data_IF_642798346469
#
_entry.id   IF_642798346469
#
_cell.length_a   1.000
_cell.length_b   1.000
_cell.length_c   1.000
_cell.angle_alpha   90.00
_cell.angle_beta   90.00
_cell.angle_gamma   90.00
#
_symmetry.space_group_name_H-M   'P 1'
#
loop_
_entity.id
_entity.type
_entity.pdbx_description
1 polymer ?
#
# COMPACT_ATOMS: atom_id res chain seq x y z
N UNK A 1 4.13 24.64 32.40
CA UNK A 1 5.00 24.62 31.71
C UNK A 1 4.67 24.75 30.09
N UNK A 2 3.91 26.09 30.16
CA UNK A 2 3.24 26.21 28.75
C UNK A 2 4.25 26.70 27.61
N UNK A 3 3.41 26.97 26.70
CA UNK A 3 4.02 26.84 25.33
C UNK A 3 4.23 28.36 25.17
N UNK A 4 5.19 29.37 25.14
CA UNK A 4 5.22 30.92 24.66
C UNK A 4 5.48 30.88 23.17
N UNK A 5 6.72 30.18 22.50
CA UNK A 5 6.54 30.31 21.26
C UNK A 5 6.82 29.13 20.28
N UNK A 6 5.79 28.84 19.28
CA UNK A 6 6.63 27.87 18.36
C UNK A 6 7.07 27.77 17.32
N UNK A 7 8.18 27.54 16.85
CA UNK A 7 8.74 28.28 15.34
C UNK A 7 9.26 26.98 14.40
N UNK A 8 8.87 27.21 13.22
CA UNK A 8 8.96 26.22 11.90
C UNK A 8 10.60 26.25 11.72
N UNK A 9 11.16 24.53 11.90
CA UNK A 9 12.38 24.40 11.23
C UNK A 9 13.32 25.54 10.39
N UNK A 10 14.07 25.99 10.44
CA UNK A 10 15.03 26.95 9.04
C UNK A 10 14.53 28.30 9.75
N UNK A 11 14.12 29.00 10.78
CA UNK A 11 13.67 30.04 11.47
C UNK A 11 15.01 30.54 12.45
N UNK A 12 15.36 31.36 12.19
CA UNK A 12 15.57 32.30 13.53
C UNK A 12 15.69 31.81 14.47
N UNK A 13 16.50 31.04 15.39
CA UNK A 13 16.48 30.64 16.63
C UNK A 13 16.30 28.85 16.38
N UNK A 14 16.10 28.26 15.58
CA UNK A 14 15.93 26.97 15.15
C UNK A 14 17.19 26.39 14.06
N UNK A 15 17.65 27.15 13.40
CA UNK A 15 18.78 26.47 12.47
C UNK A 15 19.41 25.42 13.38
N UNK A 16 20.27 25.26 14.41
CA UNK A 16 21.08 24.25 15.23
C UNK A 16 20.05 23.04 15.61
N UNK A 17 18.56 23.55 15.42
CA UNK A 17 18.28 21.91 15.61
C UNK A 17 17.73 21.36 14.20
N UNK A 18 17.98 22.18 13.09
CA UNK A 18 17.80 21.74 11.78
C UNK A 18 19.22 21.07 11.45
N UNK A 19 20.30 21.74 11.84
CA UNK A 19 21.40 20.91 11.75
C UNK A 19 21.56 19.45 12.77
N UNK A 20 20.57 19.26 13.44
CA UNK A 20 21.05 18.25 14.74
C UNK A 20 19.47 17.31 13.96
N UNK A 21 18.92 17.22 13.70
CA UNK A 21 17.57 16.96 13.42
C UNK A 21 16.59 16.35 12.32
N UNK A 22 17.77 17.60 10.98
CA UNK A 22 17.52 17.31 10.25
C UNK A 22 16.20 17.28 9.36
N UNK A 23 15.46 16.78 8.32
CA UNK A 23 13.94 16.65 7.79
C UNK A 23 13.06 15.97 8.76
N UNK A 24 13.57 15.19 9.85
CA UNK A 24 12.93 14.67 10.95
C UNK A 24 12.35 15.80 11.98
N UNK A 25 12.74 17.02 12.06
CA UNK A 25 12.18 18.27 12.67
C UNK A 25 11.35 18.87 12.06
N UNK A 26 9.97 18.83 12.95
CA UNK A 26 8.32 19.23 12.58
C UNK A 26 8.31 20.59 13.21
N UNK A 27 8.66 20.77 14.21
CA UNK A 27 8.83 22.27 15.01
C UNK A 27 9.64 21.82 16.64
N UNK A 28 10.11 23.61 16.59
CA UNK A 28 10.75 24.11 18.13
C UNK A 28 9.76 24.61 18.81
N UNK A 29 9.61 24.48 19.99
CA UNK A 29 8.58 24.85 20.74
C UNK A 29 9.41 25.45 22.45
N UNK A 30 9.80 26.35 22.44
CA UNK A 30 9.43 26.95 23.81
C UNK A 30 8.72 27.45 24.68
N UNK A 31 9.20 27.14 26.54
CA UNK A 31 8.63 27.05 26.92
C UNK A 31 8.73 27.07 28.29
N UNK A 32 7.86 27.97 29.23
CA UNK A 32 8.02 28.75 30.26
C UNK A 32 7.55 27.95 31.51
N UNK A 33 7.96 27.61 32.62
CA UNK A 33 7.67 27.08 33.75
C UNK A 33 7.74 28.24 34.86
N UNK A 34 6.80 29.36 35.28
CA UNK A 34 7.07 29.72 35.89
C UNK A 34 6.90 29.20 37.44
N UNK A 35 6.20 28.03 38.35
CA UNK A 35 6.11 27.62 39.07
C UNK A 35 8.27 27.16 39.95
N UNK A 36 8.33 26.82 38.33
CA UNK A 36 10.32 26.51 38.70
C UNK A 36 11.36 27.49 38.21
N UNK A 37 10.38 28.70 37.55
CA UNK A 37 11.78 29.61 37.17
C UNK A 37 12.06 28.99 35.93
N UNK A 38 11.98 28.14 34.93
CA UNK A 38 12.32 27.30 34.43
C UNK A 38 12.17 28.10 32.71
N UNK A 39 12.88 28.00 31.86
CA UNK A 39 12.85 27.78 30.49
C UNK A 39 13.38 26.67 29.38
N UNK A 40 12.32 26.13 29.21
CA UNK A 40 12.71 24.40 28.52
C UNK A 40 12.77 25.01 26.53
N UNK A 41 13.34 24.20 25.87
CA UNK A 41 13.35 24.50 24.42
C UNK A 41 13.17 22.78 24.56
N UNK A 42 11.68 22.35 23.62
CA UNK A 42 11.39 21.08 23.05
C UNK A 42 11.07 20.98 21.71
N UNK A 43 11.30 19.90 21.13
CA UNK A 43 11.23 19.19 19.55
C UNK A 43 10.14 18.47 19.25
N UNK A 44 9.25 18.41 18.21
CA UNK A 44 8.96 17.65 17.70
C UNK A 44 9.26 17.18 16.98
N UNK A 45 9.42 15.61 16.64
CA UNK A 45 10.00 14.99 15.67
C UNK A 45 9.43 13.95 15.16
N UNK A 46 9.86 13.15 13.66
CA UNK A 46 9.17 12.14 13.42
C UNK A 46 10.52 11.40 13.89
N UNK A 47 9.55 10.30 14.58
CA UNK A 47 10.13 8.97 15.08
C UNK A 47 9.68 7.87 14.15
N UNK A 48 9.23 7.81 13.36
CA UNK A 48 8.40 6.58 12.35
C UNK A 48 7.90 7.27 11.01
N UNK A 49 8.27 6.57 9.83
CA UNK A 49 7.10 6.86 8.39
C UNK A 49 6.50 5.65 8.29
N UNK A 50 5.12 5.28 8.29
CA UNK A 50 4.65 4.38 7.55
C UNK A 50 3.56 4.79 6.24
N UNK A 51 3.57 4.24 5.17
CA UNK A 51 2.49 4.44 4.23
C UNK A 51 1.16 4.63 4.91
N UNK A 52 0.26 5.90 5.24
CA UNK A 52 -1.04 5.69 5.44
C UNK A 52 -1.91 4.71 4.64
N UNK A 53 -3.10 4.56 5.11
CA UNK A 53 -4.17 3.69 4.11
C UNK A 53 -4.58 4.82 3.37
N UNK A 54 -4.69 4.89 1.87
CA UNK A 54 -4.99 5.70 1.23
C UNK A 54 -6.99 5.77 1.51
N UNK A 55 -6.72 7.04 1.83
CA UNK A 55 -8.48 7.67 2.08
C UNK A 55 -8.84 7.20 0.79
N UNK A 56 -10.05 6.20 1.20
CA UNK A 56 -11.37 5.52 -0.12
C UNK A 56 -10.75 4.47 -0.97
N UNK A 57 -9.53 3.74 -0.26
CA UNK A 57 -9.41 2.73 -0.75
C UNK A 57 -9.77 1.38 -0.32
N UNK A 58 -11.14 1.01 -0.48
CA UNK A 58 -11.66 -0.35 0.03
C UNK A 58 -10.72 -1.50 -0.63
N UNK A 59 -9.37 -1.66 0.14
CA UNK A 59 -8.67 -2.94 0.12
C UNK A 59 -9.88 -4.19 0.01
N UNK A 60 -10.80 -4.23 0.38
CA UNK A 60 -11.72 -5.63 0.26
C UNK A 60 -12.21 -5.64 -1.29
N UNK A 61 -12.89 -4.65 -1.80
CA UNK A 61 -13.39 -4.36 -3.07
C UNK A 61 -11.89 -4.70 -4.19
N UNK A 62 -11.53 -3.87 -3.61
CA UNK A 62 -9.82 -3.97 -4.34
C UNK A 62 -9.72 -5.41 -4.93
N UNK A 63 -9.67 -6.21 -3.71
CA UNK A 63 -9.15 -7.94 -3.93
C UNK A 63 -10.28 -8.16 -4.63
N UNK A 64 -11.56 -8.19 -4.15
CA UNK A 64 -12.44 -8.60 -4.53
C UNK A 64 -12.71 -8.47 -6.59
N UNK A 65 -12.42 -7.32 -6.65
CA UNK A 65 -12.18 -7.13 -8.05
C UNK A 65 -11.17 -8.06 -8.60
N UNK A 66 -10.07 -7.62 -8.37
CA UNK A 66 -8.53 -8.49 -8.82
C UNK A 66 -9.25 -10.37 -8.63
N UNK A 67 -10.02 -10.92 -7.93
CA UNK A 67 -9.83 -11.93 -7.91
C UNK A 67 -11.14 -12.35 -8.64
N UNK A 68 -12.12 -11.35 -9.53
CA UNK A 68 -13.30 -11.84 -10.37
C UNK A 68 -12.88 -11.15 -11.81
N UNK A 69 -11.43 -10.55 -11.72
CA UNK A 69 -10.73 -10.62 -13.12
C UNK A 69 -10.32 -11.62 -13.97
N UNK A 70 -10.65 -11.74 -15.35
CA UNK A 70 -10.97 -13.03 -16.85
C UNK A 70 -9.16 -13.16 -16.79
N UNK A 71 -8.83 -13.89 -16.41
CA UNK A 71 -7.45 -14.26 -16.90
C UNK A 71 -7.34 -15.31 -18.18
N UNK A 72 -6.61 -15.25 -18.87
CA UNK A 72 -6.48 -16.58 -20.20
C UNK A 72 -5.22 -17.64 -19.55
N UNK A 73 -5.89 -18.45 -19.43
CA UNK A 73 -5.10 -19.76 -19.28
C UNK A 73 -4.63 -20.72 -21.36
N UNK A 74 -3.35 -20.56 -20.70
CA UNK A 74 -2.82 -21.22 -21.93
C UNK A 74 -2.94 -23.34 -21.58
N UNK A 75 -3.99 -24.57 -22.37
CA UNK A 75 -4.35 -25.82 -22.45
C UNK A 75 -4.05 -26.55 -23.57
N UNK A 76 -3.32 -26.95 -23.74
CA UNK A 76 -3.03 -27.42 -24.73
C UNK A 76 -4.52 -28.41 -25.11
N UNK A 77 -4.25 -28.73 -26.44
CA UNK A 77 -5.40 -29.44 -26.72
C UNK A 77 -5.83 -30.95 -26.39
N UNK A 78 -4.35 -31.55 -26.27
CA UNK A 78 -4.46 -32.95 -25.43
C UNK A 78 -5.00 -33.10 -24.31
N UNK A 79 -4.74 -31.81 -23.78
CA UNK A 79 -5.30 -32.08 -22.34
C UNK A 79 -6.36 -31.57 -21.64
N UNK A 80 -7.86 -32.98 -22.32
CA UNK A 80 -8.71 -32.89 -22.24
C UNK A 80 -9.97 -32.50 -20.56
N UNK A 81 -8.82 -33.63 -19.70
CA UNK A 81 -9.31 -33.70 -18.27
C UNK A 81 -9.28 -31.97 -17.53
N UNK A 82 -8.22 -31.26 -17.99
CA UNK A 82 -7.94 -30.19 -17.70
C UNK A 82 -8.86 -29.25 -18.03
N UNK A 83 -9.75 -29.09 -19.66
CA UNK A 83 -10.09 -28.21 -20.53
C UNK A 83 -11.87 -28.85 -19.48
N UNK A 84 -11.62 -30.14 -19.36
CA UNK A 84 -12.84 -30.49 -18.44
C UNK A 84 -13.34 -29.86 -17.42
N UNK A 85 -12.59 -29.50 -16.84
CA UNK A 85 -12.18 -29.09 -15.14
C UNK A 85 -12.28 -27.86 -15.36
N UNK A 86 -11.59 -26.76 -16.64
CA UNK A 86 -11.93 -25.33 -16.33
C UNK A 86 -13.10 -25.05 -16.95
N UNK A 87 -13.67 -25.90 -17.96
CA UNK A 87 -14.99 -25.48 -18.23
C UNK A 87 -16.36 -25.92 -17.00
N UNK A 88 -15.79 -27.20 -16.27
CA UNK A 88 -16.50 -26.85 -15.13
C UNK A 88 -16.65 -26.02 -14.15
N UNK A 89 -15.62 -25.58 -13.79
CA UNK A 89 -15.23 -24.23 -13.03
C UNK A 89 -15.67 -22.60 -13.70
N UNK A 90 -16.39 -22.82 -14.69
CA UNK A 90 -17.16 -21.50 -15.78
C UNK A 90 -15.93 -21.31 -16.34
N UNK A 91 -15.08 -21.31 -17.15
CA UNK A 91 -14.08 -21.02 -17.95
C UNK A 91 -14.96 -21.22 -19.49
N UNK A 92 -14.52 -20.45 -20.25
CA UNK A 92 -14.90 -20.27 -21.80
C UNK A 92 -13.63 -20.00 -22.78
N UNK A 93 -14.00 -21.08 -24.00
CA UNK A 93 -13.18 -21.49 -24.63
C UNK A 93 -13.21 -20.13 -25.26
N UNK A 94 -12.16 -19.60 -25.55
CA UNK A 94 -11.85 -17.85 -26.60
C UNK A 94 -11.66 -18.49 -28.01
N UNK A 95 -11.99 -18.60 -29.07
CA UNK A 95 -12.06 -19.08 -30.39
C UNK A 95 -10.71 -18.48 -31.35
N UNK A 96 -10.86 -16.81 -31.15
CA UNK A 96 -9.91 -15.58 -31.70
C UNK A 96 -8.50 -16.20 -31.23
N UNK A 97 -8.29 -16.43 -30.16
CA UNK A 97 -6.98 -16.36 -29.34
C UNK A 97 -6.31 -17.58 -28.90
N UNK A 98 -7.17 -18.65 -28.89
CA UNK A 98 -7.28 -19.97 -28.67
C UNK A 98 -6.76 -20.22 -27.80
N UNK A 99 -7.30 -19.44 -26.12
CA UNK A 99 -6.72 -19.66 -25.20
C UNK A 99 -8.56 -19.77 -24.20
N UNK A 100 -7.83 -20.10 -22.97
CA UNK A 100 -9.17 -20.44 -22.20
C UNK A 100 -9.50 -19.18 -21.02
N UNK A 101 -10.55 -18.41 -21.08
CA UNK A 101 -10.83 -17.75 -20.51
C UNK A 101 -11.92 -17.84 -19.11
N UNK A 102 -10.76 -17.60 -18.21
CA UNK A 102 -11.45 -18.24 -16.58
C UNK A 102 -11.47 -16.81 -15.23
N UNK A 103 -12.11 -17.17 -14.14
CA UNK A 103 -12.15 -15.76 -13.38
C UNK A 103 -10.40 -16.09 -12.42
N UNK A 104 -9.64 -15.45 -12.54
CA UNK A 104 -8.32 -15.63 -11.42
C UNK A 104 -8.61 -16.16 -10.49
N UNK A 105 -9.67 -15.87 -9.47
CA UNK A 105 -10.02 -17.30 -8.22
C UNK A 105 -10.00 -18.61 -8.30
N UNK A 106 -10.76 -18.82 -9.55
CA UNK A 106 -10.84 -20.32 -10.15
C UNK A 106 -9.68 -20.78 -10.43
N UNK A 107 -8.98 -19.74 -11.60
CA UNK A 107 -7.31 -20.56 -11.97
C UNK A 107 -6.52 -20.40 -10.47
N UNK A 108 -6.35 -19.62 -9.67
CA UNK A 108 -6.23 -20.16 -8.36
C UNK A 108 -6.02 -21.43 -7.72
N UNK A 109 -7.75 -21.65 -7.65
CA UNK A 109 -7.83 -22.74 -7.10
C UNK A 109 -8.01 -23.89 -7.75
N UNK A 110 -7.67 -24.13 -8.69
CA UNK A 110 -7.23 -25.51 -9.76
C UNK A 110 -5.97 -25.62 -9.77
N UNK A 111 -4.90 -24.45 -9.33
CA UNK A 111 -3.13 -25.02 -9.17
C UNK A 111 -2.80 -24.24 -10.64
N UNK A 112 -3.59 -23.41 -11.50
CA UNK A 112 -3.67 -23.23 -12.57
C UNK A 112 -2.78 -21.86 -13.02
N UNK A 113 -1.65 -21.37 -11.96
CA UNK A 113 -1.47 -19.52 -12.03
C UNK A 113 -0.35 -19.46 -12.90
N UNK A 114 0.55 -20.94 -13.07
CA UNK A 114 1.79 -20.90 -13.81
C UNK A 114 1.12 -20.91 -15.31
N UNK A 115 0.22 -21.43 -15.62
CA UNK A 115 -0.69 -21.33 -16.89
C UNK A 115 -1.60 -19.94 -17.34
N UNK A 116 -1.51 -19.08 -16.33
CA UNK A 116 -2.23 -17.75 -17.15
C UNK A 116 -0.72 -17.11 -18.12
N UNK A 117 -1.38 -16.76 -18.93
CA UNK A 117 -0.65 -15.14 -19.99
C UNK A 117 -0.84 -14.26 -19.11
N UNK A 118 0.31 -13.83 -19.38
CA UNK A 118 0.96 -12.43 -19.10
C UNK A 118 0.95 -11.63 -20.46
N UNK A 119 0.20 -10.68 -20.54
CA UNK A 119 0.27 -9.92 -22.05
C UNK A 119 1.04 -8.52 -21.38
#
# INVERSE_FOLDING_TARGET
>A
MDVVKTLRPGKNGTKRYVELYGDNLVAVRYRLDAEKQLSYTTVELIIERRAAPLKGFNDVAYRLHQNQRPVLLRILRHETELQRLVKKAGGKWNHERQLWLIRYENAVKLGLQERIIHT
#
